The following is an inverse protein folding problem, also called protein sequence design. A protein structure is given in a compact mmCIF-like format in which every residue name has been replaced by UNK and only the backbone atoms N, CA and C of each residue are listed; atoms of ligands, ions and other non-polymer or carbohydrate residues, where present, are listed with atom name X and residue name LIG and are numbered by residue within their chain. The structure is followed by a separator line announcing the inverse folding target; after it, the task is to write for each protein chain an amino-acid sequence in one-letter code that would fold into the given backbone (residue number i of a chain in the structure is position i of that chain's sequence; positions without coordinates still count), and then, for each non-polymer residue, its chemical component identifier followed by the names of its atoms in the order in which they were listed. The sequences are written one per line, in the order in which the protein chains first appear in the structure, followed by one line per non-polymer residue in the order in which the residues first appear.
data_IF_348626241279
#
_entry.id   IF_348626241279
#
_cell.length_a   1.000
_cell.length_b   1.000
_cell.length_c   1.000
_cell.angle_alpha   90.00
_cell.angle_beta   90.00
_cell.angle_gamma   90.00
#
_symmetry.space_group_name_H-M   'P 1'
#
loop_
_entity.id
_entity.type
_entity.pdbx_description
1 polymer ?
#
# COMPACT_ATOMS: atom_id res chain seq x y z
N UNK A 1 -8.73 6.46 -8.80
CA UNK A 1 -8.21 7.10 -10.11
C UNK A 1 -7.00 6.73 -10.00
N UNK A 2 -6.12 6.38 -10.67
CA UNK A 2 -4.51 5.75 -10.91
C UNK A 2 -3.64 6.25 -9.75
N UNK A 3 -2.95 6.01 -8.80
CA UNK A 3 -1.49 6.55 -8.73
C UNK A 3 -0.84 6.96 -9.57
N UNK A 4 -0.15 8.05 -9.56
CA UNK A 4 0.73 8.50 -10.32
C UNK A 4 1.85 8.33 -9.94
N UNK A 5 2.65 7.88 -11.53
CA UNK A 5 3.87 7.28 -11.19
C UNK A 5 4.91 7.88 -10.85
N UNK A 6 4.96 9.15 -10.52
CA UNK A 6 6.18 9.94 -10.08
C UNK A 6 5.79 9.74 -8.19
N UNK A 7 4.97 9.09 -7.31
CA UNK A 7 4.93 9.25 -5.89
C UNK A 7 5.70 8.41 -5.11
N UNK A 8 6.81 8.02 -5.68
CA UNK A 8 7.84 7.38 -5.28
C UNK A 8 9.34 8.35 -5.58
N UNK A 9 9.04 9.07 -7.00
CA UNK A 9 10.29 9.40 -7.66
C UNK A 9 10.30 10.95 -6.99
N UNK A 10 11.70 11.50 -7.61
CA UNK A 10 12.26 12.61 -7.36
C UNK A 10 13.08 13.30 -6.02
N UNK A 11 12.14 14.27 -5.13
CA UNK A 11 12.76 14.60 -4.02
C UNK A 11 11.64 14.11 -2.86
N UNK A 12 10.48 13.26 -3.35
CA UNK A 12 9.54 12.56 -2.29
C UNK A 12 9.97 11.58 -1.32
N UNK A 13 9.73 11.56 -0.02
CA UNK A 13 10.93 10.79 0.98
C UNK A 13 9.70 10.19 1.60
N UNK A 14 9.58 8.80 2.00
CA UNK A 14 8.60 8.12 2.70
C UNK A 14 8.43 8.92 3.87
N UNK A 15 7.01 9.11 4.31
CA UNK A 15 6.57 8.96 5.78
C UNK A 15 6.18 8.42 6.83
N UNK A 16 6.42 7.11 6.19
CA UNK A 16 6.01 6.04 7.48
C UNK A 16 7.00 4.72 6.53
N UNK A 17 6.66 3.74 7.98
CA UNK A 17 7.27 2.43 7.22
C UNK A 17 6.26 1.53 7.86
N UNK A 18 6.04 0.00 7.64
CA UNK A 18 5.17 -1.18 7.68
C UNK A 18 6.01 -2.38 7.57
N UNK A 19 6.41 -2.98 8.98
CA UNK A 19 7.97 -3.79 8.99
C UNK A 19 7.42 -4.69 9.52
N UNK A 20 8.02 -5.96 9.22
CA UNK A 20 7.49 -7.33 9.36
C UNK A 20 8.58 -8.08 10.42
N UNK A 21 8.68 -9.06 10.96
CA UNK A 21 9.65 -10.16 11.96
C UNK A 21 10.52 -10.72 10.81
N UNK A 22 10.86 -10.56 9.71
CA UNK A 22 11.38 -11.33 8.90
C UNK A 22 12.27 -10.54 8.07
N UNK A 23 12.53 -9.23 8.84
CA UNK A 23 13.17 -8.11 8.25
C UNK A 23 12.47 -7.58 6.73
N UNK A 24 12.01 -7.68 6.32
CA UNK A 24 10.51 -7.51 5.25
C UNK A 24 9.81 -5.91 5.57
N UNK A 25 9.92 -5.15 4.71
CA UNK A 25 9.13 -3.94 4.84
C UNK A 25 8.61 -3.35 3.64
N UNK A 26 7.78 -2.43 3.94
CA UNK A 26 7.43 -1.25 2.85
C UNK A 26 7.53 -0.16 3.53
N UNK A 27 7.81 1.02 2.44
CA UNK A 27 7.66 2.41 2.97
C UNK A 27 6.18 2.66 2.58
N UNK A 28 5.71 3.72 3.61
CA UNK A 28 4.52 4.47 2.89
C UNK A 28 4.93 6.27 2.67
N UNK A 29 4.45 6.60 1.64
CA UNK A 29 4.43 7.14 0.96
C UNK A 29 3.44 8.82 0.72
N UNK A 30 3.67 10.02 0.58
CA UNK A 30 3.16 10.81 0.64
C UNK A 30 1.40 10.63 -0.54
N UNK A 31 0.56 10.90 0.32
CA UNK A 31 -0.89 10.57 -0.30
C UNK A 31 -0.88 11.88 -1.45
N UNK A 32 -1.19 11.62 -2.50
CA UNK A 32 -1.51 12.40 -4.00
C UNK A 32 -2.94 12.62 -3.62
N UNK A 33 -3.93 12.04 -2.68
CA UNK A 33 -5.35 12.98 -2.82
C UNK A 33 -5.78 13.65 -2.81
N UNK A 34 -6.56 14.16 -3.82
CA UNK A 34 -7.00 15.71 -4.24
C UNK A 34 -6.14 16.21 -5.33
N UNK A 35 -4.76 15.56 -5.84
CA UNK A 35 -4.01 16.26 -6.81
C UNK A 35 -4.93 15.88 -8.12
N UNK A 36 -5.10 16.51 -9.19
CA UNK A 36 -5.57 16.49 -10.55
C UNK A 36 -4.84 14.82 -10.72
N UNK A 37 -6.63 14.61 -11.21
CA UNK A 37 -6.44 12.70 -11.45
C UNK A 37 -6.27 11.89 -10.39
N UNK A 38 -6.40 12.88 -9.11
CA UNK A 38 -6.91 11.35 -7.63
C UNK A 38 -7.63 12.10 -6.96
N UNK A 39 -8.93 11.30 -6.83
CA UNK A 39 -10.17 11.98 -6.41
C UNK A 39 -10.80 11.84 -5.01
N UNK A 40 -9.39 10.93 -3.83
CA UNK A 40 -9.59 10.88 -2.64
C UNK A 40 -10.56 9.89 -2.58
N UNK A 41 -10.52 8.88 -3.38
CA UNK A 41 -12.54 8.13 -3.38
C UNK A 41 -12.75 7.46 -2.17
N UNK A 42 -12.15 7.40 -0.83
CA UNK A 42 -12.25 6.69 0.28
C UNK A 42 -12.79 8.43 1.19
N UNK A 43 -12.77 9.25 0.66
CA UNK A 43 -13.18 10.52 1.07
C UNK A 43 -14.81 10.63 0.95
N UNK A 44 -15.31 9.81 -0.06
CA UNK A 44 -16.49 10.01 -0.80
C UNK A 44 -17.08 9.28 -0.84
N UNK A 45 -16.81 7.57 -0.41
CA UNK A 45 -17.31 6.45 -0.47
C UNK A 45 -18.17 6.18 1.05
N UNK A 46 -19.70 6.06 1.02
CA UNK A 46 -20.75 5.81 1.95
C UNK A 46 -20.37 5.01 3.24
N UNK A 47 -20.06 3.70 2.36
CA UNK A 47 -19.63 2.86 3.67
C UNK A 47 -18.07 3.23 4.39
N UNK A 48 -17.16 3.57 3.67
CA UNK A 48 -15.99 4.18 4.19
C UNK A 48 -16.59 5.20 5.31
N UNK A 49 -17.45 6.40 4.88
CA UNK A 49 -17.55 7.32 6.30
C UNK A 49 -18.37 7.12 6.71
N UNK A 50 -19.30 5.71 6.87
CA UNK A 50 -20.36 5.36 8.09
C UNK A 50 -19.28 4.65 8.99
N UNK A 51 -18.22 3.60 8.22
CA UNK A 51 -17.34 3.09 9.44
C UNK A 51 -16.07 3.75 10.07
N UNK A 52 -15.97 4.90 9.71
CA UNK A 52 -15.00 5.76 10.49
C UNK A 52 -15.84 6.78 11.17
N UNK A 53 -17.06 6.91 11.30
CA UNK A 53 -17.78 7.99 12.19
C UNK A 53 -18.00 6.71 13.47
N UNK A 54 -18.26 5.22 12.96
CA UNK A 54 -18.32 4.38 14.13
C UNK A 54 -17.22 4.11 14.88
N UNK A 55 -16.28 4.28 14.10
CA UNK A 55 -14.63 4.26 14.65
C UNK A 55 -14.53 5.75 15.72
N UNK A 56 -15.18 6.53 15.60
CA UNK A 56 -14.99 8.14 15.91
C UNK A 56 -13.29 8.05 15.57
N UNK A 57 -13.29 8.04 14.44
CA UNK A 57 -12.22 8.80 13.47
C UNK A 57 -12.36 9.19 12.70
N UNK A 58 -11.46 10.51 12.09
CA UNK A 58 -11.39 11.43 11.30
C UNK A 58 -10.59 10.64 10.17
N UNK A 59 -11.89 11.18 9.38
CA UNK A 59 -10.83 10.96 7.61
C UNK A 59 -9.89 11.80 7.68
N UNK A 60 -8.51 11.51 7.30
CA UNK A 60 -7.34 12.23 6.87
C UNK A 60 -6.83 11.43 5.58
N UNK A 61 -6.12 12.15 5.37
CA UNK A 61 -5.18 11.52 4.06
C UNK A 61 -3.56 10.49 4.98
N UNK A 62 -3.84 9.17 4.34
CA UNK A 62 -3.43 8.14 4.73
C UNK A 62 -1.87 8.43 4.27
N UNK A 63 -1.88 7.92 2.71
CA UNK A 63 -1.06 8.18 1.71
C UNK A 63 -0.92 6.30 1.08
N UNK A 64 0.30 6.07 0.61
CA UNK A 64 -0.05 5.21 -0.46
C UNK A 64 1.06 4.24 0.12
N UNK A 65 0.81 2.78 0.68
CA UNK A 65 1.51 1.84 1.06
C UNK A 65 2.14 1.34 0.27
N UNK A 66 3.82 0.67 0.01
CA UNK A 66 4.02 0.26 -0.40
C UNK A 66 4.75 0.93 -1.58
N UNK A 67 6.08 0.68 -2.35
CA UNK A 67 6.79 0.94 -3.86
C UNK A 67 6.44 0.06 -4.62
N UNK A 68 6.79 -1.25 -4.88
CA UNK A 68 6.70 -1.71 -6.21
C UNK A 68 5.01 -1.93 -6.47
N UNK A 69 4.29 -2.44 -5.16
CA UNK A 69 3.25 -2.70 -5.13
C UNK A 69 2.29 -1.98 -3.93
N UNK A 70 2.20 -0.89 -4.43
CA UNK A 70 1.52 0.13 -4.00
C UNK A 70 0.14 0.35 -4.28
N UNK A 71 -0.65 0.64 -2.97
CA UNK A 71 -1.65 0.96 -2.80
C UNK A 71 -2.33 2.18 -2.07
N UNK A 72 -2.55 2.88 -2.52
CA UNK A 72 -3.50 4.64 -2.01
C UNK A 72 -4.25 4.02 -1.01
N UNK A 73 -3.84 4.10 0.06
CA UNK A 73 -5.11 3.92 1.26
C UNK A 73 -5.98 5.09 0.97
N UNK A 74 -5.81 6.18 0.69
CA UNK A 74 -6.73 7.35 0.59
C UNK A 74 -7.45 6.83 -0.36
N UNK A 75 -7.27 6.28 -1.72
CA UNK A 75 -8.83 6.05 -2.90
C UNK A 75 -9.09 4.35 -2.63
N UNK A 76 -8.15 3.82 -1.57
CA UNK A 76 -9.29 2.47 -1.23
C UNK A 76 -9.89 2.61 -0.55
N UNK A 77 -11.37 1.81 -1.20
CA UNK A 77 -12.16 2.32 -0.84
C UNK A 77 -13.00 0.57 0.14
N UNK A 78 -11.81 -0.42 0.47
CA UNK A 78 -11.77 -1.62 1.15
C UNK A 78 -12.63 -2.83 0.59
N UNK A 79 -12.69 -2.84 -1.18
CA UNK A 79 -13.65 -3.38 -1.79
C UNK A 79 -12.66 -5.09 -1.82
N UNK A 80 -11.64 -5.31 -1.66
CA UNK A 80 -10.88 -6.20 -1.45
C UNK A 80 -10.65 -7.05 -2.86
N UNK A 81 -11.07 -6.49 -3.73
CA UNK A 81 -10.50 -7.24 -5.13
C UNK A 81 -9.35 -7.69 -5.59
N UNK A 82 -8.40 -6.56 -4.95
CA UNK A 82 -6.85 -6.86 -5.19
C UNK A 82 -6.42 -8.30 -4.69
N UNK A 83 -7.33 -8.51 -2.77
CA UNK A 83 -6.79 -9.34 -1.90
C UNK A 83 -7.01 -10.74 -2.75
N UNK A 84 -8.60 -10.96 -3.41
CA UNK A 84 -8.76 -12.19 -3.74
C UNK A 84 -8.34 -12.35 -5.26
N UNK A 85 -7.61 -11.50 -5.93
CA UNK A 85 -7.18 -11.62 -6.82
C UNK A 85 -5.56 -12.31 -7.23
N UNK A 86 -5.21 -11.75 -6.13
CA UNK A 86 -3.58 -11.86 -6.09
C UNK A 86 -3.19 -13.39 -5.75
N UNK A 87 -2.17 -14.12 -7.02
CA UNK A 87 -2.50 -15.61 -6.89
C UNK A 87 -1.48 -15.93 -5.91
N UNK A 88 -0.34 -14.49 -5.05
CA UNK A 88 0.66 -14.84 -4.43
C UNK A 88 0.17 -14.33 -3.26
N UNK A 89 -1.58 -14.18 -3.04
CA UNK A 89 -1.71 -13.33 -1.67
C UNK A 89 -0.45 -12.56 -0.78
N UNK A 90 0.09 -11.43 -1.31
CA UNK A 90 0.35 -10.20 -0.72
C UNK A 90 -0.10 -9.45 -0.11
N UNK A 91 -1.03 -9.19 -0.17
CA UNK A 91 -2.13 -8.17 0.53
C UNK A 91 -2.77 -9.08 1.66
N UNK A 92 -3.19 -8.29 2.43
CA UNK A 92 -4.12 -8.33 3.55
C UNK A 92 -4.51 -7.47 4.30
N UNK A 93 -5.87 -7.86 5.37
CA UNK A 93 -6.21 -6.23 5.53
C UNK A 93 -5.90 -5.89 6.87
N UNK A 94 -5.11 -4.84 6.86
CA UNK A 94 -4.62 -4.29 8.12
C UNK A 94 -4.72 -4.51 9.09
N UNK A 95 -6.25 -3.90 9.58
CA UNK A 95 -7.13 -4.01 11.11
C UNK A 95 -7.18 -5.31 11.69
N UNK A 96 -7.12 -6.26 10.65
CA UNK A 96 -7.45 -7.68 11.06
C UNK A 96 -5.63 -8.24 11.52
N UNK A 97 -4.57 -7.58 11.38
CA UNK A 97 -3.59 -8.29 11.89
C UNK A 97 -3.13 -6.83 13.01
N UNK A 98 -4.21 -5.77 12.84
CA UNK A 98 -3.68 -4.90 14.04
C UNK A 98 -4.64 -4.11 13.93
N UNK A 99 -5.71 -3.45 14.88
CA UNK A 99 -6.71 -3.26 14.82
C UNK A 99 -6.50 -1.88 15.40
N UNK A 100 -5.33 -0.86 14.56
CA UNK A 100 -5.97 0.84 14.97
C UNK A 100 -5.96 1.80 13.83
N UNK A 101 -6.52 2.64 14.06
CA UNK A 101 -6.83 3.38 12.68
C UNK A 101 -5.46 3.99 12.38
N UNK A 102 -5.76 4.14 10.94
CA UNK A 102 -5.10 3.79 9.87
C UNK A 102 -4.23 5.11 9.47
N UNK A 103 -4.46 6.45 10.36
CA UNK A 103 -3.39 7.23 10.87
C UNK A 103 -2.10 6.58 11.65
N UNK A 104 -2.53 5.86 12.74
CA UNK A 104 -1.61 5.40 13.29
C UNK A 104 -0.64 3.87 12.96
N UNK A 105 -2.05 3.40 11.85
CA UNK A 105 -1.33 2.18 11.39
C UNK A 105 0.18 2.79 10.69
N UNK A 106 0.15 3.67 9.84
CA UNK A 106 1.00 4.72 8.70
C UNK A 106 2.26 4.87 9.72
N UNK A 107 1.88 5.37 10.86
CA UNK A 107 3.06 5.81 11.40
C UNK A 107 3.56 5.18 12.79
N UNK A 108 2.77 3.48 12.85
CA UNK A 108 3.33 2.80 13.54
C UNK A 108 4.91 2.41 13.28
N UNK A 109 5.58 2.14 14.40
CA UNK A 109 7.28 2.09 14.24
C UNK A 109 7.53 0.84 14.78
N UNK A 110 6.38 -0.12 15.45
CA UNK A 110 6.35 -1.56 16.18
C UNK A 110 6.52 -2.03 15.02
N UNK A 111 6.91 -3.33 14.95
CA UNK A 111 6.79 -5.07 14.57
C UNK A 111 5.30 -5.25 14.06
N UNK A 112 5.12 -5.40 12.64
CA UNK A 112 3.65 -5.97 12.25
C UNK A 112 3.72 -7.75 12.58
N UNK A 113 2.68 -8.36 12.81
CA UNK A 113 2.62 -9.84 12.99
C UNK A 113 2.48 -10.24 11.08
N UNK A 114 1.64 -9.59 10.49
CA UNK A 114 1.56 -10.07 9.12
C UNK A 114 0.66 -11.11 9.04
N UNK A 115 -0.20 -11.49 10.17
CA UNK A 115 -1.18 -12.20 10.30
C UNK A 115 -2.57 -12.06 9.83
N UNK A 116 -2.96 -10.83 8.99
CA UNK A 116 -4.26 -9.99 8.67
C UNK A 116 -4.66 -11.13 8.14
N UNK A 117 -5.61 -11.05 7.71
CA UNK A 117 -7.21 -11.95 6.59
C UNK A 117 -6.77 -11.60 5.90
N UNK A 118 -6.69 -12.78 4.35
CA UNK A 118 -6.32 -12.50 2.96
C UNK A 118 -7.55 -13.10 2.16
N UNK A 119 -8.48 -13.58 2.83
CA UNK A 119 -9.73 -13.62 2.13
C UNK A 119 -10.72 -12.18 1.96
N UNK A 120 -11.45 -11.62 0.81
CA UNK A 120 -11.92 -10.24 0.14
C UNK A 120 -12.91 -9.85 1.58
N UNK A 121 -14.31 -11.12 1.54
CA UNK A 121 -14.70 -10.91 2.83
C UNK A 121 -15.12 -10.81 4.24
N UNK A 122 -13.24 -11.31 4.61
CA UNK A 122 -12.39 -10.93 6.32
C UNK A 122 -12.13 -9.99 6.51
N UNK A 123 -12.45 -8.56 5.73
CA UNK A 123 -11.57 -7.74 6.15
C UNK A 123 -12.64 -7.30 7.83
N UNK A 124 -12.65 -6.30 8.66
CA UNK A 124 -12.99 -5.94 9.66
C UNK A 124 -14.23 -5.25 9.16
N UNK A 125 -13.88 -4.10 8.19
CA UNK A 125 -14.90 -3.18 8.39
C UNK A 125 -14.22 -2.48 7.04
N UNK A 126 -14.99 -1.24 6.53
CA UNK A 126 -14.48 -0.60 5.00
C UNK A 126 -13.40 0.19 5.46
N UNK A 127 -13.11 0.70 6.88
CA UNK A 127 -12.15 1.01 7.06
C UNK A 127 -10.96 -0.02 7.56
N UNK A 128 -10.88 -0.93 7.04
CA UNK A 128 -9.99 -1.69 7.20
C UNK A 128 -9.37 -1.85 5.47
N UNK A 129 -8.11 -1.01 5.56
CA UNK A 129 -7.19 -1.14 4.17
C UNK A 129 -6.41 -2.37 3.47
N UNK A 130 -6.68 -3.42 2.57
CA UNK A 130 -5.65 -3.84 2.07
C UNK A 130 -4.29 -3.26 2.11
N UNK A 131 -3.54 -4.30 2.38
CA UNK A 131 -1.99 -4.22 2.30
C UNK A 131 -1.29 -4.93 1.58
N UNK A 132 -0.04 -4.24 1.06
CA UNK A 132 0.65 -5.43 0.60
C UNK A 132 2.24 -5.43 0.98
N UNK A 133 1.25 -6.12 2.34
CA UNK A 133 2.39 -6.28 3.32
C UNK A 133 3.73 -7.10 2.83
N UNK A 134 3.32 -8.22 2.07
CA UNK A 134 4.72 -8.82 1.28
C UNK A 134 5.05 -8.08 -0.12
N UNK A 135 5.23 -7.61 -0.01
CA UNK A 135 5.36 -6.33 -1.77
C UNK A 135 6.31 -7.57 -2.30
N UNK A 136 7.40 -7.84 -1.26
CA UNK A 136 8.65 -8.27 -2.28
C UNK A 136 8.28 -10.12 -2.76
N UNK A 137 7.07 -10.94 -2.43
CA UNK A 137 6.97 -11.64 -3.31
C UNK A 137 5.79 -11.62 -4.41
N UNK A 138 5.79 -9.87 -4.79
CA UNK A 138 4.98 -9.73 -6.31
C UNK A 138 5.70 -10.71 -7.13
N UNK A 139 5.23 -11.07 -8.02
CA UNK A 139 4.99 -11.78 -9.22
C UNK A 139 5.06 -10.99 -10.14
N UNK A 140 4.71 -9.43 -9.88
CA UNK A 140 4.13 -8.49 -11.45
C UNK A 140 3.36 -8.80 -12.53
N UNK A 141 2.33 -9.83 -12.10
CA UNK A 141 1.58 -10.02 -12.64
C UNK A 141 0.20 -9.50 -13.13
N UNK A 142 0.19 -7.94 -12.50
CA UNK A 142 -1.18 -7.03 -12.73
C UNK A 142 -2.56 -7.39 -12.56
N UNK A 143 -2.96 -8.48 -11.91
CA UNK A 143 -4.26 -8.78 -11.29
C UNK A 143 -4.80 -7.72 -10.51
N UNK A 144 -3.81 -7.74 -9.11
CA UNK A 144 -4.46 -6.38 -8.49
C UNK A 144 -4.83 -5.12 -8.92
N UNK A 145 -4.24 -5.05 -9.68
CA UNK A 145 -4.22 -3.51 -10.73
C UNK A 145 -5.44 -3.51 -11.59
N UNK A 146 -5.67 -4.63 -12.26
CA UNK A 146 -7.03 -5.10 -13.30
C UNK A 146 -8.16 -4.90 -12.44
N UNK A 147 -8.40 -5.53 -11.36
CA UNK A 147 -9.36 -5.66 -10.45
C UNK A 147 -10.26 -4.70 -9.87
N UNK A 148 -9.04 -3.59 -9.28
CA UNK A 148 -9.11 -2.57 -8.10
C UNK A 148 -10.32 -1.25 -8.85
N UNK A 149 -11.53 -1.33 -8.09
CA UNK A 149 -12.65 -0.71 -8.57
C UNK A 149 -12.31 0.95 -8.67
N UNK A 150 -11.48 1.43 -7.36
CA UNK A 150 -11.19 3.14 -8.10
C UNK A 150 -9.73 3.15 -7.94
N UNK A 151 -8.61 1.94 -8.45
CA UNK A 151 -7.78 1.89 -9.55
C UNK A 151 -6.85 2.41 -8.04
N UNK A 152 -6.88 2.23 -7.44
CA UNK A 152 -5.82 2.45 -6.06
C UNK A 152 -4.55 1.50 -6.14
N UNK A 153 -4.44 0.39 -6.67
CA UNK A 153 -3.29 -0.05 -6.39
C UNK A 153 -2.26 0.20 -8.05
N UNK A 154 -1.30 0.15 -8.03
CA UNK A 154 0.14 0.16 -8.61
C UNK A 154 1.47 -0.68 -8.44
N UNK A 155 1.16 -1.45 -9.51
CA UNK A 155 2.47 -2.12 -9.57
C UNK A 155 3.74 -1.91 -10.52
N UNK A 156 4.81 -2.13 -10.27
CA UNK A 156 6.03 -1.22 -11.16
C UNK A 156 7.17 -1.45 -10.64
N UNK A 157 7.49 -2.95 -11.22
CA UNK A 157 9.35 -3.30 -10.94
C UNK A 157 10.24 -2.27 -10.70
N UNK A 158 9.88 -0.91 -11.74
CA UNK A 158 11.09 0.11 -11.86
C UNK A 158 10.97 1.12 -10.82
N UNK A 159 10.04 1.15 -9.69
CA UNK A 159 9.95 1.30 -8.09
C UNK A 159 11.17 0.65 -7.27
N UNK A 160 11.46 -0.68 -7.66
CA UNK A 160 12.48 -0.85 -6.69
C UNK A 160 13.88 -0.15 -6.27
N UNK A 161 14.06 0.23 -7.46
CA UNK A 161 15.41 1.49 -7.52
C UNK A 161 15.05 2.85 -6.37
N UNK A 162 13.84 3.34 -6.01
CA UNK A 162 13.15 4.21 -5.36
C UNK A 162 13.12 3.62 -3.86
N UNK A 163 12.15 1.99 -3.74
CA UNK A 163 12.80 1.36 -2.62
C UNK A 163 13.51 1.49 -1.71
N UNK A 164 15.25 1.14 -2.95
CA UNK A 164 16.31 1.10 -2.20
C UNK A 164 16.76 2.41 -1.55
N UNK A 165 16.79 3.28 -2.49
CA UNK A 165 16.77 5.31 -2.48
C UNK A 165 16.87 5.28 -1.26
N UNK A 166 15.13 4.99 -1.08
CA UNK A 166 14.85 5.34 0.64
C UNK A 166 15.02 4.79 1.92
N UNK A 167 15.75 3.10 1.40
CA UNK A 167 16.11 2.58 2.66
C UNK A 167 18.09 3.21 2.71
N UNK A 168 18.70 3.96 1.40
CA UNK A 168 20.11 3.96 1.72
C UNK A 168 20.88 2.65 1.13
N UNK A 169 19.85 1.80 0.66
CA UNK A 169 20.71 0.49 0.45
C UNK A 169 21.15 0.54 -0.96
N UNK A 170 20.75 1.06 -1.87
CA UNK A 170 20.28 0.99 -3.30
C UNK A 170 22.26 1.52 -3.67
N UNK A 171 22.37 0.19 -4.76
CA UNK A 171 23.57 0.38 -5.42
C UNK A 171 23.41 0.18 -7.12
N UNK A 172 24.00 1.43 -7.42
CA UNK A 172 24.07 2.12 -9.13
C UNK A 172 24.98 0.80 -9.83
N UNK A 173 24.38 0.12 -10.64
CA UNK A 173 24.37 -0.81 -11.49
C UNK A 173 25.59 -0.37 -12.34
N UNK A 174 26.71 -1.28 -12.17
CA UNK A 174 27.93 -0.95 -13.32
C UNK A 174 27.35 -1.41 -14.55
N UNK A 175 28.06 -1.11 -15.86
CA UNK A 175 27.76 -1.58 -17.11
C UNK A 175 28.50 -3.33 -17.18
N UNK A 176 27.59 -4.38 -17.77
CA UNK A 176 27.56 -5.37 -17.06
C UNK A 176 27.56 -6.31 -16.14
N UNK A 177 26.90 -5.49 -14.87
CA UNK A 177 26.16 -6.20 -13.55
C UNK A 177 24.98 -6.90 -13.64
N UNK A 178 24.99 -7.98 -13.49
CA UNK A 178 23.84 -8.83 -12.97
C UNK A 178 22.77 -7.40 -12.36
N UNK A 179 21.55 -7.27 -12.75
CA UNK A 179 20.71 -6.42 -12.02
C UNK A 179 20.45 -7.15 -10.45
N UNK A 180 21.00 -6.24 -9.62
CA UNK A 180 21.04 -6.73 -8.16
C UNK A 180 19.28 -6.26 -7.82
N UNK A 181 18.60 -5.88 -8.45
CA UNK A 181 17.04 -5.28 -8.30
C UNK A 181 16.15 -6.00 -9.26
N UNK A 182 16.45 -7.65 -9.48
CA UNK A 182 15.57 -8.42 -10.25
C UNK A 182 15.80 -9.58 -9.35
N UNK A 183 14.78 -9.58 -8.69
CA UNK A 183 14.35 -10.98 -7.59
C UNK A 183 13.17 -11.77 -8.24
#
# INVERSE_FOLDING_TARGET
MPIKEDFCKGDKKPIGKIALDDEQYHWVWPSQAGEPGNDWDASKDEKVLADYKKHKEKMVKLGITGTMVANDWDVCVADGACIEACPVQIFQWYRTDKDISGIKAVKDTTVWPGAGTTEKEERLDFTDKADAIREHDCIWCMACVSVCPPLAVLVDQGNQEFHEKAAGTFKKLGSGQANPHSH
#
